data_IF_957393137562
#
_entry.id   IF_957393137562
#
_cell.length_a   1.000
_cell.length_b   1.000
_cell.length_c   1.000
_cell.angle_alpha   90.00
_cell.angle_beta   90.00
_cell.angle_gamma   90.00
#
_symmetry.space_group_name_H-M   'P 1'
#
loop_
_entity.id
_entity.type
_entity.pdbx_description
1 polymer ?
#
# COMPACT_ATOMS: atom_id res chain seq x y z
N UNK A 1 13.32 12.59 35.02
CA UNK A 1 13.73 14.28 34.89
C UNK A 1 13.03 14.59 33.51
N UNK A 2 12.37 16.29 33.20
CA UNK A 2 12.05 16.66 31.99
C UNK A 2 13.32 17.25 31.04
N UNK A 3 13.67 17.29 30.01
CA UNK A 3 14.19 17.76 29.53
C UNK A 3 14.14 18.14 27.77
N UNK A 4 14.70 19.32 27.14
CA UNK A 4 14.39 19.82 25.96
C UNK A 4 14.80 18.75 24.88
N UNK A 5 13.96 18.25 23.85
CA UNK A 5 14.04 17.90 22.62
C UNK A 5 14.32 18.58 21.26
N UNK A 6 15.05 18.42 20.45
CA UNK A 6 16.15 18.19 20.61
C UNK A 6 16.87 18.52 21.66
N UNK A 7 18.04 18.37 21.68
CA UNK A 7 19.19 18.67 23.01
C UNK A 7 19.40 20.28 22.99
N UNK A 8 18.94 20.77 23.75
CA UNK A 8 18.91 22.05 24.12
C UNK A 8 17.94 22.89 23.99
N UNK A 9 16.71 22.40 22.58
CA UNK A 9 16.03 23.40 22.00
C UNK A 9 14.79 22.52 21.81
N UNK A 10 13.46 23.02 21.71
CA UNK A 10 12.43 22.19 21.45
C UNK A 10 11.63 22.26 22.70
N UNK A 11 10.52 21.00 22.41
CA UNK A 11 9.65 21.22 24.02
C UNK A 11 9.95 20.11 24.60
N UNK A 12 9.96 20.75 26.36
CA UNK A 12 10.02 19.35 27.13
C UNK A 12 9.15 17.77 26.92
N UNK A 13 10.39 16.76 26.88
CA UNK A 13 9.94 15.36 27.54
C UNK A 13 10.50 15.20 28.60
N UNK A 14 10.03 14.06 29.06
CA UNK A 14 10.24 12.95 30.13
C UNK A 14 11.46 12.68 29.39
N UNK A 15 13.17 12.06 29.88
CA UNK A 15 14.13 11.59 29.59
C UNK A 15 14.28 10.16 30.12
N UNK A 16 14.88 9.40 29.30
CA UNK A 16 14.90 7.85 29.95
C UNK A 16 16.43 8.16 30.91
N UNK A 17 17.21 8.82 31.36
CA UNK A 17 18.45 9.25 32.42
C UNK A 17 18.23 10.78 32.61
N UNK A 18 18.79 11.04 33.69
CA UNK A 18 19.03 12.57 33.85
C UNK A 18 20.65 12.56 33.63
N UNK A 19 20.68 14.13 32.77
CA UNK A 19 21.81 14.65 32.05
C UNK A 19 22.15 15.91 32.63
N UNK A 20 22.79 16.01 33.59
CA UNK A 20 23.22 17.10 34.50
C UNK A 20 24.44 17.66 33.70
N UNK A 21 24.76 18.32 33.22
CA UNK A 21 25.62 19.29 32.36
C UNK A 21 26.33 18.47 31.40
N UNK A 22 25.12 17.72 30.54
CA UNK A 22 25.70 16.43 29.43
C UNK A 22 24.56 16.70 28.24
N UNK A 23 25.03 15.99 27.48
CA UNK A 23 23.53 16.35 25.98
C UNK A 23 22.36 15.22 27.30
N UNK A 24 21.06 15.62 26.64
CA UNK A 24 20.02 14.87 27.13
C UNK A 24 19.93 13.60 26.34
N UNK A 25 19.53 12.54 26.91
CA UNK A 25 19.36 11.28 26.31
C UNK A 25 18.29 10.91 25.40
N UNK A 26 17.93 9.97 24.90
CA UNK A 26 16.80 9.74 24.63
C UNK A 26 15.51 9.95 25.35
N UNK A 27 13.91 10.31 24.94
CA UNK A 27 13.18 10.36 25.34
C UNK A 27 12.63 8.93 26.22
N UNK A 28 12.11 8.87 27.60
CA UNK A 28 11.22 7.87 27.84
C UNK A 28 10.12 7.34 27.61
N UNK A 29 10.40 6.20 26.87
CA UNK A 29 8.79 5.76 26.74
C UNK A 29 8.36 4.67 27.51
N UNK A 30 6.21 4.69 27.40
CA UNK A 30 6.10 3.85 28.31
C UNK A 30 6.25 4.15 30.09
N UNK A 31 5.50 2.90 30.39
CA UNK A 31 6.02 1.69 30.49
C UNK A 31 3.86 1.39 29.85
N UNK A 32 3.35 2.39 29.57
CA UNK A 32 1.91 2.28 28.84
C UNK A 32 2.18 3.23 27.73
N UNK A 33 2.22 2.93 26.43
CA UNK A 33 1.82 3.90 25.48
C UNK A 33 0.16 4.38 24.93
N UNK A 34 0.30 5.53 24.11
CA UNK A 34 -0.50 5.83 22.97
C UNK A 34 0.04 4.82 21.81
N UNK A 35 -1.03 3.32 21.49
CA UNK A 35 -0.18 2.97 20.21
C UNK A 35 -1.08 2.85 19.09
N UNK A 36 -2.15 4.11 19.25
CA UNK A 36 -2.99 4.01 18.14
C UNK A 36 -4.17 5.17 18.43
N UNK A 37 -4.25 6.08 17.04
CA UNK A 37 -5.31 7.01 17.72
C UNK A 37 -6.03 6.57 16.23
N UNK A 38 -6.83 6.61 16.48
CA UNK A 38 -7.99 7.51 15.04
C UNK A 38 -8.93 8.35 15.28
N UNK A 39 -8.59 9.29 14.44
CA UNK A 39 -9.43 10.90 14.87
C UNK A 39 -10.22 11.68 13.20
N UNK A 40 -10.59 10.69 12.35
CA UNK A 40 -11.04 11.09 11.24
C UNK A 40 -11.40 9.78 10.57
N UNK A 41 -12.09 8.76 11.24
CA UNK A 41 -12.81 7.87 10.92
C UNK A 41 -13.66 7.53 9.57
N UNK A 42 -14.10 6.88 8.58
CA UNK A 42 -14.58 7.13 7.93
C UNK A 42 -16.16 5.59 8.68
N UNK A 43 -17.52 6.16 8.13
CA UNK A 43 -18.19 5.10 8.38
C UNK A 43 -18.44 4.01 7.50
N UNK A 44 -18.37 2.55 8.21
CA UNK A 44 -18.79 1.32 7.20
C UNK A 44 -20.34 1.18 7.26
N UNK A 45 -20.64 0.46 6.02
CA UNK A 45 -21.86 -0.33 5.91
C UNK A 45 -22.09 -1.06 6.72
N UNK A 46 -21.54 -2.08 7.00
CA UNK A 46 -21.77 -2.84 8.77
C UNK A 46 -21.92 -2.46 9.86
N UNK A 47 -21.02 -0.46 9.86
CA UNK A 47 -21.34 -0.34 11.35
C UNK A 47 -22.83 0.47 11.35
N UNK A 48 -23.26 0.95 10.04
CA UNK A 48 -24.40 1.50 10.34
C UNK A 48 -25.95 0.30 9.73
N UNK A 49 -25.64 -0.84 9.59
CA UNK A 49 -26.22 -1.74 9.86
C UNK A 49 -26.62 -2.49 11.37
N UNK A 50 -25.55 -2.23 12.20
CA UNK A 50 -25.59 -2.63 13.71
C UNK A 50 -26.38 -1.31 14.33
N UNK A 51 -26.36 -0.46 13.98
CA UNK A 51 -26.59 1.49 14.71
C UNK A 51 -27.07 2.21 13.29
N UNK A 52 -28.11 2.65 13.20
CA UNK A 52 -28.20 3.54 11.79
C UNK A 52 -28.56 4.40 12.32
N UNK A 53 -28.07 5.01 13.90
CA UNK A 53 -27.76 6.54 14.31
C UNK A 53 -26.65 6.90 14.68
N UNK A 54 -25.76 5.71 14.35
CA UNK A 54 -24.18 6.27 14.66
C UNK A 54 -23.59 7.30 14.23
N UNK A 55 -23.30 8.27 14.99
CA UNK A 55 -22.33 8.75 14.78
C UNK A 55 -20.90 8.75 13.66
N UNK A 56 -20.00 9.41 13.34
CA UNK A 56 -18.57 9.37 12.85
C UNK A 56 -17.90 9.13 13.80
N UNK A 57 -17.88 10.36 14.92
CA UNK A 57 -17.39 10.18 15.86
C UNK A 57 -17.60 9.10 16.94
N UNK A 58 -17.97 8.44 16.73
CA UNK A 58 -18.51 7.37 17.51
C UNK A 58 -17.85 6.29 17.15
N UNK A 59 -16.42 5.99 16.02
CA UNK A 59 -15.69 5.50 15.87
C UNK A 59 -14.09 5.94 15.91
N UNK A 60 -14.50 7.28 16.90
CA UNK A 60 -13.05 7.83 16.83
C UNK A 60 -12.60 7.01 18.41
N UNK A 61 -11.52 6.83 18.29
CA UNK A 61 -10.91 6.45 19.89
C UNK A 61 -9.19 6.25 19.86
N UNK A 62 -8.92 6.20 21.36
CA UNK A 62 -6.95 5.86 21.24
C UNK A 62 -7.12 4.29 21.64
N UNK A 63 -6.13 3.76 21.47
CA UNK A 63 -5.64 2.38 22.08
C UNK A 63 -4.53 2.94 23.32
N UNK A 64 -4.11 2.27 23.88
CA UNK A 64 -3.02 2.57 25.04
C UNK A 64 -2.66 0.72 25.70
N UNK A 65 -1.39 0.56 25.19
CA UNK A 65 -0.60 -0.80 25.33
C UNK A 65 0.48 -0.53 26.57
N UNK A 66 0.40 -1.79 27.06
CA UNK A 66 1.06 -1.65 28.30
C UNK A 66 2.42 -2.39 27.74
N UNK A 67 3.80 -1.94 27.56
CA UNK A 67 4.97 -2.68 27.00
C UNK A 67 5.58 -2.70 28.24
N UNK A 68 5.54 -2.75 29.18
CA UNK A 68 6.24 -3.58 30.57
C UNK A 68 5.75 -5.07 30.73
N UNK A 69 7.17 -6.09 31.20
CA UNK A 69 6.94 -7.18 31.79
C UNK A 69 6.08 -7.59 32.54
N UNK A 70 5.56 -6.19 32.90
CA UNK A 70 4.42 -6.44 34.68
C UNK A 70 2.80 -5.89 34.18
N UNK A 71 2.24 -6.36 34.84
CA UNK A 71 0.95 -5.95 35.21
C UNK A 71 0.98 -4.34 35.84
N UNK A 72 0.61 -3.51 35.07
CA UNK A 72 0.38 -1.69 35.59
C UNK A 72 -1.25 -1.73 36.40
N UNK A 73 -1.43 -0.71 37.05
CA UNK A 73 -2.10 -0.66 37.72
C UNK A 73 -2.61 1.00 37.21
N UNK A 74 -3.41 1.40 36.51
CA UNK A 74 -4.22 2.61 36.25
C UNK A 74 -5.35 3.69 36.88
N UNK A 75 -4.41 3.20 38.44
CA UNK A 75 -5.75 3.92 39.41
C UNK A 75 -4.85 5.49 38.86
N UNK A 76 -5.73 6.43 39.18
CA UNK A 76 -5.73 7.62 39.30
C UNK A 76 -4.69 8.10 37.87
N UNK A 77 -4.33 7.09 36.71
CA UNK A 77 -4.40 7.93 35.26
C UNK A 77 -5.07 8.56 34.64
N UNK A 78 -4.48 9.68 33.75
CA UNK A 78 -5.23 10.15 33.19
C UNK A 78 -5.30 10.54 31.58
N UNK A 79 -6.04 10.65 30.40
CA UNK A 79 -5.96 11.16 29.66
C UNK A 79 -6.21 12.48 29.19
N UNK A 80 -5.44 13.35 28.67
CA UNK A 80 -6.03 15.13 28.43
C UNK A 80 -5.13 15.25 27.00
N UNK A 81 -6.26 16.54 26.77
CA UNK A 81 -5.49 17.24 26.12
C UNK A 81 -7.40 17.32 24.61
N UNK A 82 -7.10 17.20 23.56
CA UNK A 82 -8.15 16.73 22.93
C UNK A 82 -9.31 15.93 23.62
N UNK A 83 -9.05 14.83 24.65
CA UNK A 83 -10.25 14.00 25.12
C UNK A 83 -9.74 14.17 26.50
N UNK A 84 -10.74 13.62 27.35
CA UNK A 84 -10.57 13.95 29.18
C UNK A 84 -10.98 12.61 29.43
N UNK A 85 -10.07 11.59 30.25
CA UNK A 85 -10.63 10.70 30.87
C UNK A 85 -9.90 10.38 31.43
N UNK A 86 -10.65 9.28 32.98
CA UNK A 86 -10.02 9.36 34.11
C UNK A 86 -10.36 7.67 34.21
N UNK A 87 -9.43 6.77 34.70
CA UNK A 87 -9.86 5.17 34.81
C UNK A 87 -10.04 5.04 36.19
N UNK A 88 -10.88 4.31 36.59
CA UNK A 88 -11.46 3.47 37.47
C UNK A 88 -10.31 3.15 38.31
N UNK A 89 -10.16 3.57 39.61
CA UNK A 89 -9.68 2.71 40.58
C UNK A 89 -9.70 1.28 40.15
N UNK A 90 -8.50 0.61 40.65
CA UNK A 90 -8.28 -0.99 40.39
C UNK A 90 -8.41 -1.17 38.79
N UNK A 91 -8.29 -0.46 37.93
CA UNK A 91 -8.30 -0.44 36.62
C UNK A 91 -6.94 -1.20 36.48
N UNK A 92 -6.44 -2.32 35.94
CA UNK A 92 -5.02 -2.84 35.46
C UNK A 92 -4.81 -3.09 33.85
N UNK A 93 -4.01 -3.53 33.51
CA UNK A 93 -3.49 -3.62 32.22
C UNK A 93 -1.82 -4.69 32.21
N UNK A 94 -2.45 -6.16 31.67
CA UNK A 94 -1.70 -6.87 32.19
C UNK A 94 -0.39 -6.64 30.77
N UNK A 95 0.56 -7.24 31.27
CA UNK A 95 1.91 -7.53 30.64
C UNK A 95 1.44 -7.80 29.00
N UNK A 96 1.68 -6.53 28.06
CA UNK A 96 1.27 -7.03 26.55
C UNK A 96 -0.07 -6.81 25.93
N UNK A 97 -0.70 -6.23 27.23
CA UNK A 97 -2.58 -5.74 27.00
C UNK A 97 -2.62 -4.82 26.49
N UNK A 98 -3.55 -4.41 25.19
CA UNK A 98 -4.38 -3.18 24.82
C UNK A 98 -5.15 -2.93 25.29
N UNK A 99 -6.06 -1.69 25.54
CA UNK A 99 -7.16 -1.20 25.53
C UNK A 99 -7.93 -0.11 25.30
N UNK A 100 -8.96 0.13 24.52
CA UNK A 100 -9.41 0.56 23.11
C UNK A 100 -10.08 1.97 24.43
N UNK A 101 -10.30 3.27 24.40
CA UNK A 101 -11.22 4.26 25.04
C UNK A 101 -11.48 4.80 24.45
N UNK A 102 -13.09 4.82 24.35
CA UNK A 102 -13.97 5.01 23.34
C UNK A 102 -14.78 6.40 23.65
N UNK A 103 -15.46 7.18 22.66
CA UNK A 103 -16.19 8.38 23.26
C UNK A 103 -17.49 7.51 24.13
N UNK A 104 -18.26 6.90 23.88
CA UNK A 104 -19.33 6.45 24.38
C UNK A 104 -18.55 5.36 25.69
N UNK A 105 -19.21 5.23 26.33
CA UNK A 105 -20.00 4.22 27.42
C UNK A 105 -19.59 2.67 27.04
N UNK A 106 -18.83 1.97 26.70
CA UNK A 106 -19.04 0.43 26.53
C UNK A 106 -20.00 0.24 27.55
N UNK A 107 -19.47 0.28 28.70
CA UNK A 107 -20.24 -0.54 29.84
C UNK A 107 -21.63 -0.12 30.47
N UNK A 108 -22.30 1.15 29.58
CA UNK A 108 -23.94 1.78 29.60
C UNK A 108 -24.73 0.90 28.49
N UNK A 109 -25.15 -0.39 29.44
CA UNK A 109 -26.54 -1.27 28.29
C UNK A 109 -27.19 -0.63 27.62
N UNK A 110 -27.61 0.86 27.61
CA UNK A 110 -28.29 1.49 26.85
C UNK A 110 -27.35 2.19 24.94
N UNK A 111 -26.01 1.91 25.10
CA UNK A 111 -25.00 2.26 24.35
C UNK A 111 -24.53 0.92 23.93
N UNK A 112 -25.34 -0.57 23.68
CA UNK A 112 -24.98 -1.68 22.95
C UNK A 112 -24.84 -2.07 21.95
N UNK A 113 -26.16 -0.92 20.83
CA UNK A 113 -25.80 -0.88 19.85
C UNK A 113 -24.64 -0.14 19.10
N UNK A 114 -23.92 0.90 19.65
CA UNK A 114 -22.59 1.88 19.28
C UNK A 114 -21.76 0.62 19.47
N UNK A 115 -21.74 0.10 20.72
CA UNK A 115 -20.41 -0.86 20.98
C UNK A 115 -20.62 -2.26 19.93
N UNK A 116 -22.00 -2.25 19.34
CA UNK A 116 -21.74 -3.95 18.10
C UNK A 116 -21.67 -2.85 16.71
N UNK A 117 -22.05 -1.53 16.53
CA UNK A 117 -21.30 -1.01 15.25
C UNK A 117 -19.63 -0.64 15.60
N UNK A 118 -19.28 -0.65 16.62
CA UNK A 118 -18.11 -0.15 16.55
C UNK A 118 -17.19 -1.48 16.55
N UNK A 119 -17.74 -2.56 16.58
CA UNK A 119 -17.18 -4.30 16.19
C UNK A 119 -17.08 -4.33 15.19
N UNK A 120 -18.22 -4.45 15.02
CA UNK A 120 -18.69 -4.58 13.62
C UNK A 120 -17.96 -4.02 12.41
N UNK A 121 -17.36 -2.38 12.56
CA UNK A 121 -16.38 -1.67 11.72
C UNK A 121 -14.96 -2.37 11.90
N UNK A 122 -14.69 -2.39 13.09
CA UNK A 122 -13.15 -3.11 13.14
C UNK A 122 -13.24 -4.31 12.97
N UNK A 123 -13.90 -5.39 13.20
CA UNK A 123 -13.84 -6.80 12.92
C UNK A 123 -13.58 -7.33 14.63
N UNK A 124 -13.85 -6.92 15.27
CA UNK A 124 -13.66 -7.00 16.94
C UNK A 124 -14.83 -8.22 17.52
N UNK A 125 -13.78 -9.37 17.99
CA UNK A 125 -14.92 -10.05 18.89
C UNK A 125 -14.43 -9.56 20.37
N UNK A 126 -15.61 -10.33 21.51
CA UNK A 126 -15.65 -9.68 22.75
C UNK A 126 -14.28 -10.04 23.53
N UNK A 127 -13.27 -10.40 23.09
CA UNK A 127 -12.42 -10.51 23.98
C UNK A 127 -11.56 -9.47 24.06
N UNK A 128 -11.53 -8.34 23.08
CA UNK A 128 -10.93 -6.62 23.22
C UNK A 128 -11.76 -6.16 24.34
N UNK A 129 -10.35 -5.20 24.80
CA UNK A 129 -11.10 -4.96 25.76
C UNK A 129 -11.59 -2.89 25.56
N UNK A 130 -12.51 -2.68 26.06
CA UNK A 130 -13.34 -1.48 25.56
C UNK A 130 -13.45 -1.09 27.12
N UNK A 131 -12.74 0.67 26.93
CA UNK A 131 -13.12 1.21 28.10
C UNK A 131 -13.96 2.48 27.35
N UNK A 132 -14.87 3.35 27.91
CA UNK A 132 -15.53 4.58 27.42
C UNK A 132 -15.85 5.49 28.09
N UNK A 133 -16.54 6.67 27.72
CA UNK A 133 -17.41 7.74 28.04
C UNK A 133 -16.36 8.87 28.17
N UNK A 134 -15.19 9.16 27.56
CA UNK A 134 -14.19 10.06 27.82
C UNK A 134 -15.11 11.38 27.21
N UNK A 135 -14.74 12.23 27.59
CA UNK A 135 -15.20 14.07 27.41
C UNK A 135 -14.14 14.55 26.42
N UNK A 136 -14.79 15.58 25.47
CA UNK A 136 -14.27 16.21 24.38
C UNK A 136 -14.32 15.50 22.79
N UNK A 137 -13.19 15.70 22.35
CA UNK A 137 -13.61 14.90 20.60
C UNK A 137 -12.21 15.35 19.95
N UNK A 138 -11.55 14.22 19.62
CA UNK A 138 -10.54 14.48 18.49
C UNK A 138 -10.55 15.23 17.34
N UNK A 139 -10.26 16.05 17.14
CA UNK A 139 -9.84 16.74 15.91
C UNK A 139 -9.74 16.30 15.15
N UNK A 140 -10.30 16.67 13.66
CA UNK A 140 -10.01 16.09 12.54
C UNK A 140 -8.86 16.32 11.91
N UNK A 141 -8.04 17.75 12.23
CA UNK A 141 -6.93 18.11 11.78
C UNK A 141 -5.61 17.59 12.47
N UNK A 142 -5.59 18.29 13.42
CA UNK A 142 -4.61 18.63 14.68
C UNK A 142 -5.18 18.18 16.17
N UNK A 143 -4.51 17.31 17.16
CA UNK A 143 -4.73 17.36 18.34
C UNK A 143 -3.57 16.96 18.91
N UNK A 144 -3.78 17.20 20.70
CA UNK A 144 -2.78 16.50 21.47
C UNK A 144 -3.70 15.44 22.33
N UNK A 145 -2.79 14.45 22.19
CA UNK A 145 -3.37 13.68 23.39
C UNK A 145 -1.63 13.40 24.37
N UNK A 146 -2.69 13.33 25.65
CA UNK A 146 -1.19 13.24 26.44
C UNK A 146 -1.52 12.13 27.96
N UNK A 147 -1.33 11.10 28.39
CA UNK A 147 -1.25 10.35 28.86
C UNK A 147 -0.29 10.46 29.75
N UNK A 148 -1.20 10.85 31.33
CA UNK A 148 -0.65 11.38 32.62
C UNK A 148 -0.50 9.97 33.77
N UNK A 149 0.56 9.41 34.06
CA UNK A 149 0.66 8.57 35.10
C UNK A 149 0.71 9.32 36.77
N UNK A 150 0.22 8.09 37.70
CA UNK A 150 0.71 9.03 38.80
C UNK A 150 2.13 8.89 39.13
N UNK A 151 2.43 9.86 40.34
CA UNK A 151 3.82 9.89 40.41
C UNK A 151 4.11 9.83 42.02
N UNK A 152 5.07 10.11 42.87
CA UNK A 152 5.09 9.68 44.40
C UNK A 152 4.90 11.33 44.70
N UNK A 153 4.29 11.52 45.90
CA UNK A 153 3.88 13.09 46.16
C UNK A 153 5.45 13.60 46.73
N UNK A 154 6.00 14.65 46.23
CA UNK A 154 7.48 15.48 46.88
C UNK A 154 7.14 15.61 48.08
N UNK A 155 8.49 15.49 48.57
CA UNK A 155 8.76 15.74 50.31
C UNK A 155 7.72 16.38 51.02
N UNK A 156 7.92 17.82 50.05
CA UNK A 156 7.46 19.15 50.93
C UNK A 156 5.84 19.06 50.39
N UNK A 157 4.88 18.31 49.66
CA UNK A 157 4.16 18.62 49.35
C UNK A 157 3.17 17.00 49.74
N UNK A 158 3.24 16.37 50.73
CA UNK A 158 2.63 15.30 50.34
C UNK A 158 1.57 14.32 50.18
N UNK A 159 0.50 15.33 50.34
CA UNK A 159 -0.84 15.03 50.00
C UNK A 159 -1.30 15.45 48.49
N UNK A 160 0.31 15.50 47.62
CA UNK A 160 -0.20 16.21 46.09
C UNK A 160 -0.39 14.44 45.21
N UNK A 161 -0.64 14.51 44.36
CA UNK A 161 -0.69 13.44 43.28
C UNK A 161 0.05 14.59 41.98
N UNK A 162 1.10 14.14 41.62
CA UNK A 162 1.57 14.58 40.85
C UNK A 162 1.55 13.78 39.64
N UNK A 163 1.02 14.30 38.53
CA UNK A 163 0.78 13.44 37.33
C UNK A 163 1.49 13.59 35.91
N UNK A 164 3.04 13.42 36.11
CA UNK A 164 3.89 13.44 34.94
C UNK A 164 3.23 13.01 33.71
N UNK A 165 4.23 13.29 32.43
CA UNK A 165 3.52 12.84 31.07
C UNK A 165 4.24 11.51 31.11
N UNK A 166 3.55 10.52 31.11
CA UNK A 166 3.79 9.35 30.90
C UNK A 166 4.18 9.02 29.14
N UNK A 167 3.50 9.09 28.12
CA UNK A 167 3.27 9.50 26.87
C UNK A 167 2.68 10.40 26.25
N UNK A 168 2.65 11.37 25.31
CA UNK A 168 2.44 12.13 24.12
C UNK A 168 2.18 11.74 22.56
N UNK A 169 1.26 12.11 22.24
CA UNK A 169 0.98 12.62 20.97
C UNK A 169 0.88 13.81 20.42
N UNK A 170 1.27 14.42 19.42
CA UNK A 170 0.58 15.64 18.65
C UNK A 170 0.62 15.62 17.11
N UNK A 171 -0.40 14.94 16.87
CA UNK A 171 -0.48 13.99 15.20
C UNK A 171 -0.82 15.69 14.64
N UNK A 172 -1.09 15.62 13.24
CA UNK A 172 -1.64 16.73 12.15
C UNK A 172 -1.67 15.16 11.02
N UNK A 173 -2.84 16.29 10.17
CA UNK A 173 -3.28 15.55 9.15
C UNK A 173 -2.19 15.89 7.82
N UNK A 174 -1.17 17.13 7.80
CA UNK A 174 -0.71 17.17 7.03
C UNK A 174 0.73 16.26 7.41
N UNK A 175 1.61 15.95 6.30
CA UNK A 175 2.19 15.88 6.03
C UNK A 175 3.65 16.70 6.92
N UNK A 176 4.85 15.83 8.07
CA UNK A 176 5.20 14.14 7.75
C UNK A 176 4.45 13.83 7.88
N UNK A 177 3.09 13.52 8.95
CA UNK A 177 2.09 12.50 9.57
C UNK A 177 1.33 12.00 8.51
N UNK A 178 1.37 10.62 8.66
CA UNK A 178 0.64 9.64 7.92
C UNK A 178 -0.69 10.39 7.27
N UNK A 179 -1.14 11.31 6.02
CA UNK A 179 -1.98 11.06 5.64
C UNK A 179 -2.96 10.51 5.27
N UNK A 180 -2.37 9.14 4.91
CA UNK A 180 -3.25 7.83 4.70
C UNK A 180 -4.38 7.77 6.18
N UNK A 181 -3.91 8.27 7.27
CA UNK A 181 -5.13 8.46 8.65
C UNK A 181 -6.50 9.03 8.47
N UNK A 182 -6.08 10.16 7.09
CA UNK A 182 -7.11 11.41 7.38
C UNK A 182 -8.37 11.00 6.56
N UNK A 183 -9.60 10.27 6.96
CA UNK A 183 -10.40 10.34 6.45
C UNK A 183 -11.07 8.66 5.62
N UNK A 184 -9.84 8.25 5.16
CA UNK A 184 -10.35 6.80 5.05
C UNK A 184 -10.28 6.13 5.44
N UNK A 185 -10.54 6.14 6.90
CA UNK A 185 -11.03 4.72 7.51
C UNK A 185 -9.40 4.26 8.60
N UNK A 186 -8.31 4.48 7.81
CA UNK A 186 -7.07 3.89 8.82
C UNK A 186 -6.94 4.87 9.80
N UNK A 187 -6.36 4.20 10.88
CA UNK A 187 -6.10 4.85 12.26
C UNK A 187 -4.58 5.63 12.25
N UNK A 188 -4.03 6.09 13.03
CA UNK A 188 -2.40 6.30 13.05
C UNK A 188 -1.86 5.12 14.17
N UNK A 189 -1.33 4.02 13.64
CA UNK A 189 -0.26 3.53 14.32
C UNK A 189 0.89 3.46 14.60
N UNK A 190 1.40 3.10 16.00
CA UNK A 190 2.82 3.14 16.28
C UNK A 190 3.69 2.04 15.96
N UNK A 191 4.64 2.58 15.42
CA UNK A 191 5.54 1.80 14.46
C UNK A 191 6.06 0.65 15.24
N UNK A 192 6.39 1.07 16.83
CA UNK A 192 7.16 -0.33 17.85
C UNK A 192 6.91 0.76 19.21
N UNK A 193 6.74 -0.26 20.11
CA UNK A 193 6.51 -0.04 21.58
C UNK A 193 7.67 0.65 22.14
N UNK A 194 8.72 1.44 21.82
CA UNK A 194 9.66 2.35 22.16
C UNK A 194 9.94 3.36 21.16
N UNK A 195 9.25 3.62 20.23
CA UNK A 195 9.19 4.80 19.66
C UNK A 195 8.59 5.76 20.19
N UNK A 196 9.07 7.21 20.09
CA UNK A 196 8.63 8.31 20.66
C UNK A 196 6.63 8.90 20.25
N UNK A 197 5.94 9.39 20.75
CA UNK A 197 5.03 9.33 19.83
C UNK A 197 5.00 10.91 19.07
N UNK A 198 5.83 11.98 19.41
CA UNK A 198 6.00 13.11 19.30
C UNK A 198 6.53 13.04 17.64
N UNK A 199 7.18 12.12 17.41
CA UNK A 199 7.89 11.93 15.76
C UNK A 199 6.91 11.38 15.26
N UNK A 200 6.30 11.95 14.09
CA UNK A 200 5.59 11.91 13.02
C UNK A 200 6.34 10.38 12.32
N UNK A 201 7.46 10.33 12.21
CA UNK A 201 8.19 9.09 11.78
C UNK A 201 8.02 7.72 12.64
N UNK A 202 7.48 8.33 13.61
CA UNK A 202 7.03 6.58 14.77
C UNK A 202 5.40 6.28 14.64
N UNK A 203 4.67 7.21 13.44
CA UNK A 203 3.14 6.41 13.26
C UNK A 203 3.40 5.90 11.66
N UNK A 204 2.41 5.22 11.25
CA UNK A 204 2.03 4.75 9.93
C UNK A 204 0.42 4.93 9.80
N UNK A 205 -0.06 4.87 8.85
CA UNK A 205 -1.31 4.54 8.67
C UNK A 205 -1.52 3.19 8.97
N UNK A 206 -2.37 2.92 9.55
CA UNK A 206 -2.83 1.46 9.59
C UNK A 206 -3.36 0.40 9.01
N UNK A 207 -4.04 -0.80 8.74
CA UNK A 207 -5.01 -1.45 7.87
C UNK A 207 -5.98 -0.37 7.97
N UNK A 208 -6.88 -0.73 6.83
CA UNK A 208 -8.16 -0.55 6.59
C UNK A 208 -9.18 -1.37 7.43
N UNK A 209 -9.93 -0.57 8.55
CA UNK A 209 -10.78 -1.57 9.23
C UNK A 209 -11.93 -2.52 8.36
N UNK A 210 -11.77 -3.74 8.63
CA UNK A 210 -12.07 -4.97 8.17
C UNK A 210 -13.55 -4.72 7.48
N UNK A 211 -14.70 -3.94 8.34
CA UNK A 211 -15.78 -2.94 7.99
C UNK A 211 -15.63 -2.49 6.61
N UNK A 212 -14.99 -1.72 6.43
CA UNK A 212 -14.65 -0.72 5.44
C UNK A 212 -13.85 -1.31 4.08
N UNK A 213 -13.17 -2.67 4.76
CA UNK A 213 -12.45 -3.41 3.72
C UNK A 213 -13.43 -4.19 2.96
N UNK A 214 -14.34 -4.76 3.38
CA UNK A 214 -15.59 -5.06 3.15
C UNK A 214 -16.57 -4.28 2.13
N UNK A 215 -16.33 -3.23 2.41
CA UNK A 215 -16.88 -2.23 1.74
C UNK A 215 -16.85 -1.41 0.09
N UNK A 216 -15.07 -1.96 0.37
CA UNK A 216 -14.28 -1.59 -1.07
C UNK A 216 -14.75 -2.02 -2.39
N UNK A 217 -15.58 -1.68 -3.23
CA UNK A 217 -16.00 -1.73 -4.14
C UNK A 217 -14.74 -2.54 -5.67
N UNK A 218 -14.69 -3.79 -5.48
CA UNK A 218 -14.13 -4.44 -6.25
C UNK A 218 -13.21 -5.30 -5.60
N UNK A 219 -12.59 -5.43 -4.17
CA UNK A 219 -12.10 -6.03 -3.10
C UNK A 219 -12.58 -7.13 -3.37
N UNK A 220 -12.33 -7.97 -3.91
CA UNK A 220 -12.95 -9.54 -3.98
C UNK A 220 -12.34 -10.66 -3.06
N UNK A 221 -10.82 -10.73 -2.58
CA UNK A 221 -10.83 -11.25 -2.04
C UNK A 221 -10.96 -11.03 0.17
N UNK A 222 -11.02 -9.51 0.14
CA UNK A 222 -11.60 -8.89 1.23
C UNK A 222 -10.51 -8.24 1.96
N UNK A 223 -9.22 -8.64 1.35
CA UNK A 223 -7.87 -8.18 1.79
C UNK A 223 -7.65 -6.46 2.10
N UNK A 224 -8.46 -5.70 1.65
CA UNK A 224 -8.53 -4.36 2.18
C UNK A 224 -7.71 -3.49 1.36
N UNK A 225 -7.15 -4.46 -0.12
CA UNK A 225 -6.83 -3.48 -1.05
C UNK A 225 -7.58 -4.18 -2.25
N UNK A 226 -7.75 -2.75 -3.80
CA UNK A 226 -8.12 -3.45 -5.01
C UNK A 226 -6.85 -3.28 -5.95
N UNK A 227 -6.93 -4.55 -6.12
CA UNK A 227 -5.27 -5.00 -7.38
C UNK A 227 -5.50 -6.11 -8.35
N UNK A 228 -4.49 -6.58 -9.27
CA UNK A 228 -4.16 -7.37 -9.94
C UNK A 228 -4.94 -8.78 -9.23
N UNK A 229 -4.69 -9.48 -8.15
CA UNK A 229 -5.03 -10.59 -8.08
C UNK A 229 -6.85 -10.55 -7.99
N UNK A 230 -7.73 -9.13 -7.87
CA UNK A 230 -9.31 -8.91 -7.70
C UNK A 230 -9.34 -9.14 -9.43
N UNK A 231 -8.63 -8.75 -10.20
CA UNK A 231 -8.82 -8.62 -11.68
C UNK A 231 -8.89 -10.23 -12.28
N UNK A 232 -7.88 -10.79 -11.47
CA UNK A 232 -7.67 -12.42 -11.48
C UNK A 232 -9.07 -13.06 -11.40
N UNK A 233 -9.30 -12.70 -9.49
CA UNK A 233 -10.54 -13.25 -8.95
C UNK A 233 -11.88 -13.24 -9.88
N UNK A 234 -12.26 -12.14 -10.47
CA UNK A 234 -13.24 -11.73 -11.17
C UNK A 234 -12.96 -12.62 -12.50
N UNK A 235 -12.09 -12.43 -13.39
CA UNK A 235 -11.82 -12.93 -14.61
C UNK A 235 -12.00 -14.62 -14.17
N UNK A 236 -11.48 -15.10 -13.20
CA UNK A 236 -12.25 -16.52 -12.94
C UNK A 236 -13.26 -17.14 -12.83
N UNK A 237 -13.80 -16.13 -11.72
CA UNK A 237 -15.66 -16.37 -11.80
C UNK A 237 -16.40 -16.25 -13.19
N UNK A 238 -15.71 -15.10 -13.65
CA UNK A 238 -16.38 -15.25 -15.08
C UNK A 238 -16.42 -16.72 -15.96
N UNK A 239 -15.49 -17.19 -15.76
CA UNK A 239 -14.97 -18.23 -16.85
C UNK A 239 -15.57 -19.17 -15.77
N UNK A 240 -15.82 -19.39 -14.73
CA UNK A 240 -16.51 -20.83 -13.95
C UNK A 240 -17.87 -20.99 -14.69
N UNK A 241 -18.44 -20.12 -15.14
CA UNK A 241 -19.92 -20.90 -15.92
C UNK A 241 -20.75 -20.86 -14.80
N UNK A 242 -20.93 -20.31 -13.30
CA UNK A 242 -22.48 -20.41 -12.45
C UNK A 242 -21.24 -18.83 -11.89
N UNK A 243 -21.46 -17.88 -12.11
CA UNK A 243 -20.50 -16.72 -11.26
C UNK A 243 -21.65 -15.99 -10.46
N UNK A 244 -20.58 -15.93 -9.40
CA UNK A 244 -21.83 -15.31 -8.01
C UNK A 244 -21.48 -13.83 -8.31
N UNK A 245 -23.06 -13.74 -8.03
CA UNK A 245 -23.71 -12.43 -7.78
C UNK A 245 -22.72 -10.90 -6.78
N UNK A 246 -22.28 -11.40 -6.35
CA UNK A 246 -21.12 -10.54 -5.15
C UNK A 246 -19.73 -10.13 -6.26
N UNK A 247 -19.61 -10.53 -7.47
CA UNK A 247 -18.94 -9.78 -8.84
C UNK A 247 -19.29 -9.09 -9.27
N UNK A 248 -21.00 -9.29 -9.34
CA UNK A 248 -21.35 -7.51 -9.93
C UNK A 248 -21.24 -6.30 -9.52
N UNK A 249 -20.70 -5.84 -10.24
CA UNK A 249 -19.87 -4.12 -9.89
C UNK A 249 -21.01 -3.27 -11.11
N UNK A 250 -21.65 -3.65 -12.14
CA UNK A 250 -22.09 -2.82 -12.69
C UNK A 250 -23.38 -2.65 -13.08
N UNK A 251 -24.19 -3.77 -11.55
CA UNK A 251 -25.86 -3.95 -11.47
C UNK A 251 -26.27 -4.56 -11.58
N UNK A 252 -26.29 -4.93 -12.78
CA UNK A 252 -27.11 -5.32 -14.42
C UNK A 252 -27.41 -7.16 -14.30
N UNK A 253 -27.24 -7.38 -13.05
CA UNK A 253 -27.25 -8.87 -12.79
C UNK A 253 -26.76 -9.78 -13.44
N UNK A 254 -26.07 -9.60 -14.07
CA UNK A 254 -24.63 -10.25 -14.78
C UNK A 254 -23.57 -10.11 -14.52
N UNK A 255 -22.54 -11.29 -14.34
CA UNK A 255 -21.49 -10.84 -13.89
C UNK A 255 -20.64 -11.26 -15.35
N UNK A 256 -19.69 -10.47 -15.72
CA UNK A 256 -19.35 -10.70 -17.22
C UNK A 256 -17.94 -9.64 -17.32
N UNK A 257 -17.47 -9.52 -18.76
CA UNK A 257 -16.87 -8.58 -19.33
C UNK A 257 -17.25 -6.92 -18.55
N UNK A 258 -18.75 -6.75 -19.00
CA UNK A 258 -18.71 -5.06 -18.33
C UNK A 258 -18.35 -4.89 -16.87
N UNK A 259 -18.44 -5.64 -16.15
CA UNK A 259 -18.10 -6.04 -14.51
C UNK A 259 -15.99 -5.63 -14.70
N UNK A 260 -15.86 -6.71 -15.56
CA UNK A 260 -14.42 -6.97 -15.39
C UNK A 260 -13.66 -5.67 -16.18
N UNK A 261 -14.42 -4.76 -17.02
CA UNK A 261 -14.20 -3.03 -17.48
C UNK A 261 -14.25 -2.26 -16.45
N UNK A 262 -15.66 -2.13 -15.75
CA UNK A 262 -15.88 -1.62 -14.59
C UNK A 262 -14.94 -1.59 -13.32
N UNK A 263 -13.98 -2.66 -13.32
CA UNK A 263 -13.18 -2.84 -12.17
C UNK A 263 -11.93 -1.94 -12.66
N UNK A 264 -11.27 -2.36 -13.97
CA UNK A 264 -10.07 -1.74 -14.42
C UNK A 264 -10.25 -0.61 -14.96
N UNK A 265 -11.56 0.23 -15.40
CA UNK A 265 -11.24 1.51 -15.58
C UNK A 265 -11.72 2.35 -14.56
N UNK A 266 -12.58 2.05 -13.80
CA UNK A 266 -13.44 2.77 -13.04
C UNK A 266 -13.01 2.71 -11.48
N UNK A 267 -12.71 1.18 -11.19
CA UNK A 267 -12.65 1.07 -9.76
C UNK A 267 -10.88 1.16 -9.76
N UNK A 268 -10.41 0.59 -10.39
CA UNK A 268 -8.53 1.07 -10.36
C UNK A 268 -8.06 1.86 -11.18
N UNK A 269 -9.05 2.29 -12.16
CA UNK A 269 -8.43 3.67 -12.76
C UNK A 269 -7.41 2.96 -13.66
N UNK A 270 -7.10 2.30 -14.34
CA UNK A 270 -6.30 1.98 -15.02
C UNK A 270 -6.59 1.32 -16.35
N UNK A 271 -5.78 1.24 -17.19
CA UNK A 271 -5.82 0.75 -18.68
C UNK A 271 -5.12 -0.85 -18.95
N UNK A 272 -5.98 -1.47 -19.67
CA UNK A 272 -5.29 -2.73 -20.75
C UNK A 272 -4.05 -2.52 -20.65
N UNK A 273 -3.05 -3.55 -20.37
CA UNK A 273 -1.85 -3.90 -20.70
C UNK A 273 -0.61 -3.22 -19.36
N UNK A 274 -1.66 -2.02 -18.61
CA UNK A 274 -0.75 -1.80 -16.93
C UNK A 274 -0.69 -2.96 -16.26
N UNK A 275 0.04 -3.58 -16.21
CA UNK A 275 0.74 -5.11 -15.54
C UNK A 275 0.93 -4.49 -14.39
N UNK A 276 1.64 -3.96 -13.60
CA UNK A 276 2.24 -3.31 -12.77
C UNK A 276 1.04 -2.36 -11.57
N UNK A 277 0.06 -2.15 -12.53
CA UNK A 277 -1.21 -1.28 -12.16
C UNK A 277 -0.65 0.65 -11.75
N UNK A 278 0.87 0.95 -11.84
CA UNK A 278 1.45 1.93 -12.19
C UNK A 278 0.47 3.65 -12.39
N UNK A 279 -0.78 2.62 -13.48
CA UNK A 279 -1.57 3.77 -14.24
C UNK A 279 -1.14 3.97 -15.62
N UNK A 280 -0.07 3.82 -16.10
CA UNK A 280 0.70 3.84 -17.29
C UNK A 280 0.93 2.70 -18.01
N UNK A 281 0.18 2.29 -19.34
CA UNK A 281 0.76 1.09 -20.15
C UNK A 281 2.38 1.72 -20.88
N UNK A 282 3.21 0.64 -20.48
CA UNK A 282 4.26 1.74 -20.79
C UNK A 282 5.29 -0.04 -21.10
N UNK A 283 6.60 0.46 -21.78
CA UNK A 283 7.51 -0.64 -21.98
C UNK A 283 7.82 -1.27 -20.66
N UNK A 284 7.69 -0.61 -19.66
CA UNK A 284 8.09 -1.52 -18.26
C UNK A 284 7.03 -2.70 -17.96
N UNK A 285 5.66 -1.89 -18.54
CA UNK A 285 4.66 -3.63 -18.53
C UNK A 285 5.36 -4.61 -19.47
N UNK A 286 5.35 -4.36 -20.27
CA UNK A 286 6.09 -5.26 -21.42
C UNK A 286 7.01 -6.31 -20.92
N UNK A 287 8.00 -5.47 -20.18
CA UNK A 287 9.49 -6.01 -19.89
C UNK A 287 8.72 -7.44 -18.74
N UNK A 288 7.70 -6.54 -18.11
CA UNK A 288 7.55 -7.34 -16.44
C UNK A 288 6.99 -8.71 -17.21
N UNK A 289 6.31 -8.60 -18.03
CA UNK A 289 5.33 -10.07 -18.17
C UNK A 289 5.71 -11.05 -19.26
N UNK A 290 6.88 -10.51 -20.10
CA UNK A 290 7.96 -11.15 -21.01
C UNK A 290 8.62 -11.80 -19.86
N UNK A 291 9.69 -11.38 -18.78
CA UNK A 291 9.94 -12.00 -17.74
C UNK A 291 9.38 -13.11 -17.09
N UNK A 292 7.67 -13.45 -16.77
CA UNK A 292 7.09 -14.83 -16.85
C UNK A 292 7.18 -16.08 -17.44
N UNK A 293 7.57 -15.43 -18.55
CA UNK A 293 7.93 -16.58 -19.62
C UNK A 293 6.45 -17.36 -19.84
N UNK A 294 5.13 -16.58 -20.12
CA UNK A 294 3.99 -17.47 -20.77
C UNK A 294 3.54 -17.29 -21.97
N UNK A 295 4.00 -16.31 -22.57
CA UNK A 295 3.37 -15.86 -23.75
C UNK A 295 3.77 -17.11 -24.60
N UNK A 296 2.46 -17.68 -25.72
CA UNK A 296 2.77 -18.56 -26.35
C UNK A 296 3.15 -19.87 -25.94
N UNK A 297 3.55 -19.89 -24.66
CA UNK A 297 3.65 -21.30 -24.16
C UNK A 297 3.29 -23.18 -23.54
N UNK A 298 1.99 -22.64 -24.56
CA UNK A 298 1.07 -23.85 -24.69
C UNK A 298 0.98 -24.36 -23.43
N UNK A 299 0.64 -23.74 -22.58
CA UNK A 299 0.49 -24.40 -20.97
C UNK A 299 -1.24 -23.56 -20.69
N UNK A 300 -2.36 -24.42 -20.84
CA UNK A 300 -3.66 -23.93 -20.72
C UNK A 300 -3.79 -23.10 -19.29
N UNK A 301 -4.34 -21.74 -19.31
CA UNK A 301 -4.68 -21.14 -17.83
C UNK A 301 -3.69 -21.10 -16.61
N UNK A 302 -2.57 -20.60 -16.99
CA UNK A 302 -0.86 -20.65 -16.52
C UNK A 302 -1.07 -18.92 -16.11
N UNK A 303 -2.10 -18.01 -16.86
CA UNK A 303 -1.53 -16.70 -16.96
C UNK A 303 -2.73 -15.85 -15.85
N UNK A 304 -2.10 -14.83 -15.74
CA UNK A 304 -2.56 -13.78 -14.65
C UNK A 304 -2.57 -12.33 -15.30
N UNK A 305 -3.59 -11.18 -14.80
CA UNK A 305 -2.88 -10.44 -15.62
C UNK A 305 -1.63 -9.45 -15.25
N UNK A 306 -0.88 -9.93 -13.90
CA UNK A 306 0.32 -9.31 -14.08
C UNK A 306 1.09 -10.24 -14.93
N UNK A 307 1.11 -11.35 -15.51
CA UNK A 307 1.79 -11.80 -16.46
C UNK A 307 1.50 -11.97 -17.82
N UNK A 308 0.04 -11.32 -18.09
CA UNK A 308 -0.13 -10.74 -19.57
C UNK A 308 -1.41 -11.55 -20.00
N UNK A 309 -2.43 -12.08 -19.05
CA UNK A 309 -3.67 -12.22 -19.69
C UNK A 309 -4.52 -10.88 -19.42
N UNK A 310 -4.61 -9.96 -20.44
CA UNK A 310 -5.60 -8.82 -20.39
C UNK A 310 -7.06 -9.24 -21.24
N UNK A 311 -6.37 -10.12 -21.44
CA UNK A 311 -8.26 -10.66 -22.70
C UNK A 311 -9.17 -11.37 -21.20
N UNK A 312 -8.32 -12.06 -20.96
CA UNK A 312 -8.98 -12.75 -19.49
C UNK A 312 -9.44 -14.02 -19.95
N UNK A 313 -8.72 -14.96 -21.20
CA UNK A 313 -9.11 -16.21 -21.49
C UNK A 313 -8.09 -17.06 -20.60
N UNK A 314 -7.10 -16.75 -19.68
CA UNK A 314 -6.28 -17.73 -19.08
C UNK A 314 -5.20 -17.74 -19.98
N UNK A 315 -4.74 -17.42 -20.73
CA UNK A 315 -3.64 -17.73 -21.72
C UNK A 315 -2.74 -16.50 -22.00
N UNK A 316 -1.78 -15.78 -21.92
CA UNK A 316 -0.80 -15.06 -22.01
C UNK A 316 -0.69 -15.41 -23.92
N UNK A 317 -1.53 -14.63 -25.23
CA UNK A 317 -1.26 -15.03 -26.13
C UNK A 317 -0.94 -13.72 -26.87
N UNK A 318 -0.85 -13.49 -28.00
CA UNK A 318 -1.11 -12.54 -29.20
C UNK A 318 -2.55 -11.62 -29.23
N UNK A 319 -3.45 -12.19 -28.59
CA UNK A 319 -4.62 -11.82 -28.65
C UNK A 319 -4.76 -10.83 -27.49
N UNK A 320 -4.14 -11.15 -26.32
CA UNK A 320 -3.66 -9.80 -24.81
C UNK A 320 -3.16 -8.62 -25.54
N UNK A 321 -2.13 -9.25 -26.12
CA UNK A 321 -1.28 -8.02 -26.97
C UNK A 321 -2.16 -7.14 -27.29
N UNK A 322 -3.11 -7.40 -28.68
CA UNK A 322 -3.88 -6.94 -29.41
C UNK A 322 -5.13 -6.49 -28.07
N UNK A 323 -5.89 -6.93 -27.34
CA UNK A 323 -6.85 -6.62 -26.54
C UNK A 323 -6.08 -5.28 -26.07
N UNK A 324 -5.00 -5.72 -25.37
CA UNK A 324 -4.02 -4.17 -24.90
C UNK A 324 -3.48 -2.42 -25.41
N UNK A 325 -3.14 -2.96 -27.41
CA UNK A 325 -3.07 -2.07 -27.46
C UNK A 325 -4.20 -1.33 -28.75
N UNK A 326 -5.44 -2.27 -28.44
CA UNK A 326 -6.87 -1.72 -28.52
C UNK A 326 -7.09 -0.87 -27.57
N UNK A 327 -7.09 -1.25 -26.90
CA UNK A 327 -7.58 -0.86 -25.66
C UNK A 327 -6.80 0.31 -24.46
N UNK A 328 -5.89 -0.15 -24.29
CA UNK A 328 -4.11 0.64 -23.24
C UNK A 328 -4.06 1.64 -23.95
N UNK A 329 -3.99 2.45 -23.34
CA UNK A 329 -3.25 4.22 -23.89
C UNK A 329 -1.63 3.75 -23.79
N UNK A 330 -1.20 3.18 -24.84
CA UNK A 330 0.40 2.80 -24.56
C UNK A 330 1.36 4.14 -24.70
N UNK A 331 2.02 4.54 -23.86
CA UNK A 331 2.58 5.40 -23.44
C UNK A 331 4.39 5.05 -23.65
N UNK A 332 4.87 5.50 -24.80
CA UNK A 332 5.86 5.22 -25.25
C UNK A 332 6.61 6.62 -24.64
N UNK A 333 7.59 6.12 -23.57
CA UNK A 333 8.71 6.96 -22.35
C UNK A 333 9.26 8.34 -23.19
N UNK A 334 8.43 9.49 -23.59
CA UNK A 334 9.56 10.55 -23.95
C UNK A 334 10.77 10.12 -24.01
N UNK A 335 11.62 9.39 -25.27
CA UNK A 335 13.09 9.99 -24.70
C UNK A 335 13.66 10.69 -24.81
N UNK A 336 14.45 10.87 -23.36
CA UNK A 336 14.97 11.95 -23.38
C UNK A 336 15.70 12.13 -24.39
N UNK A 337 16.05 13.63 -25.09
CA UNK A 337 16.84 13.87 -26.62
C UNK A 337 18.65 13.95 -26.09
N UNK A 338 18.38 12.28 -26.55
CA UNK A 338 20.43 11.96 -26.18
C UNK A 338 20.81 12.56 -27.87
N UNK A 339 21.92 12.97 -27.21
CA UNK A 339 22.83 13.99 -28.45
C UNK A 339 23.70 13.15 -29.65
N UNK A 340 22.58 13.91 -30.64
CA UNK A 340 23.41 13.78 -32.35
C UNK A 340 24.45 13.05 -32.22
N UNK A 341 24.88 11.47 -32.26
CA UNK A 341 25.77 11.17 -32.41
C UNK A 341 26.56 11.68 -34.39
N UNK A 342 27.65 11.08 -34.38
CA UNK A 342 28.07 11.48 -35.72
C UNK A 342 27.78 10.77 -37.06
N UNK A 343 27.77 11.03 -37.99
CA UNK A 343 27.53 10.25 -39.32
C UNK A 343 28.51 9.93 -39.75
N UNK A 344 28.69 8.47 -39.69
CA UNK A 344 29.98 7.51 -40.34
C UNK A 344 29.38 7.65 -41.95
N UNK A 345 29.90 8.88 -42.89
CA UNK A 345 29.73 8.53 -44.39
C UNK A 345 30.26 7.34 -44.91
N UNK A 346 29.84 6.43 -45.58
CA UNK A 346 30.32 5.16 -46.04
C UNK A 346 29.95 5.89 -47.60
N UNK A 347 30.19 6.14 -48.34
CA UNK A 347 30.65 6.31 -49.97
C UNK A 347 30.15 5.60 -50.73
N UNK A 348 28.84 4.96 -50.83
CA UNK A 348 28.07 4.50 -51.84
C UNK A 348 28.46 4.56 -53.21
N UNK A 349 28.98 5.21 -54.32
CA UNK A 349 29.44 5.34 -55.36
C UNK A 349 29.22 3.66 -55.92
N UNK A 350 29.34 3.23 -56.07
CA UNK A 350 29.07 1.98 -56.61
C UNK A 350 28.07 0.91 -56.16
N UNK A 351 26.98 0.95 -57.43
CA UNK A 351 25.84 -0.01 -57.89
C UNK A 351 24.85 0.73 -58.52
N UNK A 352 25.40 1.03 -59.93
CA UNK A 352 24.03 1.52 -61.01
C UNK A 352 23.39 0.39 -61.76
N UNK A 353 22.16 0.94 -61.95
CA UNK A 353 21.57 0.35 -63.72
C UNK A 353 20.99 -1.11 -63.36
N UNK A 354 19.64 -1.01 -63.17
CA UNK A 354 18.34 -1.21 -64.00
C UNK A 354 17.45 -0.97 -62.82
N UNK A 355 16.13 -0.84 -63.70
CA UNK A 355 15.56 -0.23 -64.66
C UNK A 355 14.50 0.84 -64.33
N UNK A 356 14.83 2.29 -64.71
CA UNK A 356 13.59 3.27 -65.08
C UNK A 356 12.61 2.40 -66.08
N UNK A 357 11.33 2.98 -65.48
CA UNK A 357 10.69 3.96 -66.61
C UNK A 357 9.11 3.38 -65.72
N UNK A 358 8.74 4.61 -65.26
CA UNK A 358 7.10 5.23 -65.71
C UNK A 358 7.00 6.74 -64.52
N UNK A 359 6.47 7.61 -65.11
CA UNK A 359 6.62 9.23 -65.01
C UNK A 359 5.40 9.50 -64.46
N UNK A 360 5.73 10.77 -63.92
CA UNK A 360 4.61 12.28 -63.81
C UNK A 360 3.24 11.54 -63.58
N UNK A 361 2.95 12.14 -62.11
CA UNK A 361 2.37 13.78 -61.41
C UNK A 361 2.25 13.79 -60.54
N UNK A 362 3.10 14.82 -59.38
CA UNK A 362 2.50 14.75 -58.06
C UNK A 362 2.56 16.25 -58.12
N UNK A 363 1.65 17.43 -58.85
CA UNK A 363 1.48 18.67 -58.26
C UNK A 363 -0.23 19.19 -58.94
N UNK A 364 -1.01 18.78 -58.03
CA UNK A 364 -2.34 19.69 -57.97
C UNK A 364 -3.62 18.41 -57.10
N UNK A 365 -4.01 18.87 -56.38
CA UNK A 365 -5.25 18.83 -55.72
C UNK A 365 -5.01 18.84 -54.23
N UNK A 366 -4.04 19.43 -53.36
CA UNK A 366 -5.15 20.24 -52.53
C UNK A 366 -6.46 21.65 -52.87
N UNK A 367 -7.32 20.52 -52.67
CA UNK A 367 -8.84 20.97 -51.93
C UNK A 367 -9.73 20.21 -51.32
N UNK A 368 -9.97 19.86 -50.47
CA UNK A 368 -11.06 19.61 -49.69
C UNK A 368 -10.90 18.28 -48.19
N UNK A 369 -11.37 18.57 -47.45
CA UNK A 369 -12.13 17.64 -46.32
C UNK A 369 -11.26 16.27 -45.95
N UNK A 370 -10.99 16.72 -44.65
CA UNK A 370 -11.07 15.81 -43.40
C UNK A 370 -11.40 13.91 -43.91
N UNK A 371 -10.22 13.43 -44.13
CA UNK A 371 -10.01 11.93 -44.35
C UNK A 371 -8.09 11.93 -44.27
N UNK A 372 -7.35 13.00 -43.50
CA UNK A 372 -6.04 12.60 -43.66
C UNK A 372 -5.36 12.55 -42.31
N UNK A 373 -6.33 11.87 -41.31
CA UNK A 373 -5.66 11.88 -39.47
C UNK A 373 -5.87 10.58 -39.32
N UNK A 374 -6.95 9.51 -39.92
CA UNK A 374 -6.92 7.96 -39.68
C UNK A 374 -5.36 7.62 -40.23
N UNK A 375 -5.18 7.90 -42.00
CA UNK A 375 -4.20 6.85 -42.66
C UNK A 375 -2.77 7.08 -41.79
N UNK A 376 -2.14 8.25 -41.34
CA UNK A 376 -1.19 8.15 -40.59
C UNK A 376 -0.70 7.55 -39.01
N UNK A 377 -2.31 7.32 -38.50
CA UNK A 377 -2.10 6.41 -37.34
C UNK A 377 -2.06 4.65 -37.68
N UNK A 378 -2.79 4.30 -38.81
CA UNK A 378 -2.42 3.03 -39.15
C UNK A 378 -1.15 2.55 -39.95
N UNK A 379 -0.47 4.04 -40.41
CA UNK A 379 0.99 3.44 -41.20
C UNK A 379 1.53 3.05 -40.25
N UNK A 380 1.48 4.45 -38.57
CA UNK A 380 2.39 4.17 -37.81
C UNK A 380 2.55 3.30 -37.09
N UNK A 381 1.13 2.66 -36.60
CA UNK A 381 1.18 1.20 -35.83
C UNK A 381 1.44 -0.03 -36.85
N UNK A 382 1.41 0.16 -37.99
CA UNK A 382 2.08 -1.42 -39.15
C UNK A 382 3.31 -0.98 -38.91
N UNK A 383 4.23 0.23 -39.11
CA UNK A 383 5.36 0.18 -38.86
C UNK A 383 6.22 -0.01 -37.37
N UNK A 384 5.52 0.03 -36.37
CA UNK A 384 5.60 -0.37 -35.16
C UNK A 384 5.74 -2.02 -35.23
N UNK A 385 4.97 -2.31 -35.52
CA UNK A 385 4.66 -4.00 -35.47
C UNK A 385 5.70 -4.45 -36.66
N UNK A 386 6.36 -4.40 -37.41
CA UNK A 386 6.98 -4.33 -38.59
C UNK A 386 8.35 -4.13 -37.73
N UNK A 387 9.16 -3.23 -37.36
CA UNK A 387 10.69 -2.37 -36.12
C UNK A 387 10.35 -3.53 -34.96
N UNK A 388 9.27 -4.08 -34.16
CA UNK A 388 9.42 -5.48 -33.56
C UNK A 388 9.81 -6.45 -34.18
N UNK A 389 9.24 -6.88 -35.47
CA UNK A 389 9.88 -8.24 -36.15
C UNK A 389 10.89 -8.38 -36.43
N UNK A 390 11.80 -7.41 -37.24
CA UNK A 390 13.20 -7.00 -37.60
C UNK A 390 13.94 -7.09 -36.26
N UNK A 391 13.69 -6.38 -35.51
CA UNK A 391 14.57 -6.47 -33.60
C UNK A 391 14.38 -7.57 -32.93
N UNK A 392 13.47 -8.80 -33.14
CA UNK A 392 13.03 -10.07 -32.54
C UNK A 392 14.30 -11.06 -33.63
N UNK A 393 14.24 -11.09 -34.62
CA UNK A 393 15.63 -11.76 -35.39
C UNK A 393 16.85 -11.59 -34.65
N UNK A 394 17.56 -10.40 -34.35
CA UNK A 394 18.78 -10.21 -34.06
C UNK A 394 19.25 -10.78 -32.69
N UNK A 395 18.14 -10.88 -31.36
CA UNK A 395 18.28 -11.15 -30.42
C UNK A 395 18.24 -12.80 -30.09
N UNK A 396 17.39 -13.58 -31.19
CA UNK A 396 18.33 -15.16 -31.35
C UNK A 396 19.17 -15.96 -31.55
N UNK A 397 20.06 -14.64 -32.82
CA UNK A 397 21.16 -14.81 -33.41
C UNK A 397 22.43 -15.45 -32.74
N UNK A 398 22.55 -16.04 -31.43
CA UNK A 398 23.83 -15.92 -30.27
C UNK A 398 23.73 -16.82 -29.53
N UNK A 399 23.33 -17.83 -30.05
CA UNK A 399 23.02 -18.86 -28.53
C UNK A 399 23.21 -20.08 -29.27
N UNK A 400 24.35 -20.25 -30.46
CA UNK A 400 24.96 -21.62 -30.95
C UNK A 400 26.34 -21.76 -31.15
N UNK A 401 26.87 -22.03 -30.20
CA UNK A 401 28.02 -22.53 -29.87
C UNK A 401 28.12 -23.54 -29.25
N UNK A 402 28.23 -24.87 -29.44
CA UNK A 402 28.61 -26.05 -28.45
C UNK A 402 29.84 -26.04 -27.40
N UNK A 403 29.27 -25.83 -25.91
CA UNK A 403 30.02 -25.76 -25.20
C UNK A 403 31.13 -27.26 -25.01
N UNK A 404 32.58 -27.07 -25.44
CA UNK A 404 33.53 -27.90 -24.73
C UNK A 404 33.65 -27.94 -23.99
N UNK A 405 33.55 -29.09 -23.18
CA UNK A 405 33.98 -30.08 -21.87
C UNK A 405 35.16 -30.10 -21.59
N UNK A 406 35.46 -29.47 -20.39
CA UNK A 406 37.16 -28.94 -19.76
C UNK A 406 37.63 -30.36 -18.96
N UNK A 407 37.94 -31.19 -19.18
CA UNK A 407 38.68 -32.58 -18.41
C UNK A 407 39.09 -31.27 -17.16
N UNK A 408 39.16 -31.55 -15.89
CA UNK A 408 39.42 -31.59 -14.79
C UNK A 408 40.59 -32.62 -14.22
N UNK A 409 41.57 -32.74 -14.49
CA UNK A 409 42.42 -33.21 -13.74
C UNK A 409 43.89 -32.96 -13.43
N UNK A 410 44.04 -32.44 -12.22
CA UNK A 410 45.41 -32.53 -11.22
C UNK A 410 44.81 -32.95 -9.75
N UNK A 411 45.54 -33.99 -10.00
CA UNK A 411 45.93 -34.35 -8.34
C UNK A 411 46.76 -33.88 -7.72
N UNK A 412 46.96 -33.23 -6.41
CA UNK A 412 48.11 -33.58 -5.57
C UNK A 412 46.85 -33.00 -4.21
N UNK A 413 46.95 -34.40 -3.21
CA UNK A 413 47.46 -34.83 -2.13
C UNK A 413 47.05 -33.97 -0.74
N UNK A 414 46.09 -34.64 0.17
CA UNK A 414 46.67 -34.80 1.36
C UNK A 414 45.34 -35.83 2.12
N UNK A 415 46.08 -36.45 2.44
CA UNK A 415 45.36 -37.79 3.62
C UNK A 415 46.71 -38.28 4.69
N UNK A 416 46.70 -37.56 5.57
CA UNK A 416 47.84 -37.91 7.14
C UNK A 416 47.31 -39.31 7.76
N UNK A 417 47.85 -40.36 7.51
CA UNK A 417 48.13 -41.09 8.67
C UNK A 417 48.45 -42.15 8.62
N UNK A 418 50.09 -42.70 9.58
CA UNK A 418 49.88 -43.59 10.22
C UNK A 418 51.90 -43.43 10.89
N UNK A 419 51.38 -43.32 12.76
CA UNK A 419 52.64 -43.85 13.07
C UNK A 419 54.05 -43.29 13.04
N UNK A 420 54.91 -43.08 13.89
CA UNK A 420 55.24 -44.03 15.04
C UNK A 420 55.86 -43.33 16.16
N UNK A 421 55.75 -44.22 17.37
CA UNK A 421 56.61 -43.66 18.92
C UNK A 421 57.58 -43.48 19.10
N UNK A 422 57.31 -42.90 20.48
CA UNK A 422 58.38 -42.35 21.54
C UNK A 422 58.30 -40.58 21.86
#
# INVERSE_FOLDING_TARGET
>A
SPGRMPNGTGRLAPLSATTFGAENTAPRVGPVIISEVQYNPKVSGAALAADPTLETSDLEYISLTNTSASEIDLTEWRVRGGIDFEFDPGTKLASGETVRILRFNPANPEQVNQVNAFKAHYGLDDTVRLLGGYGGQLNNSDDRISLLSPDDPPANQPNAIPRPLGDEVLYDDLAPWPTGADGTGRALVRTANNAFGNFASSWVAGDLPPGLASDLRGDFDGNGTVDATDIDLLTSEILGGNPNVSFDLTNDQLVNSDDRNELIHNVLGTSFGDSNLDGIFNSTDLVLIFTAAQYEDSTPGNSTWATGDWNGDGDFTTSDLVAAFQEGAYSAALRSSEPTSPQLLVDNSLIGARLATHDQSIESLFSGSNEAQIASEETDQRNAVELIDESFEEIFAVSDEPLVTKNGGDKLFSDSNEEWFI
#
